data_IF_435717173035
#
_entry.id   IF_435717173035
#
_cell.length_a   1.000
_cell.length_b   1.000
_cell.length_c   1.000
_cell.angle_alpha   90.00
_cell.angle_beta   90.00
_cell.angle_gamma   90.00
#
_symmetry.space_group_name_H-M   'P 1'
#
loop_
_entity.id
_entity.type
_entity.pdbx_description
1 polymer ?
#
# COMPACT_ATOMS: atom_id res chain seq x y z
N UNK A 1 5.05 25.29 0.73
CA UNK A 1 6.03 23.79 1.11
C UNK A 1 5.73 23.70 2.35
N UNK A 2 5.39 22.84 2.86
CA UNK A 2 5.32 22.20 4.14
C UNK A 2 5.95 21.21 4.46
N UNK A 3 6.59 20.55 5.39
CA UNK A 3 7.10 19.84 5.91
C UNK A 3 5.95 18.97 6.23
N UNK A 4 6.04 17.32 5.81
CA UNK A 4 4.81 16.83 6.80
C UNK A 4 5.87 15.58 7.25
N UNK A 5 5.87 14.90 8.57
CA UNK A 5 5.95 14.44 9.14
C UNK A 5 5.06 12.84 9.34
N UNK A 6 5.22 11.84 8.83
CA UNK A 6 4.75 10.41 8.21
C UNK A 6 4.38 9.94 9.63
N UNK A 7 5.08 9.61 10.35
CA UNK A 7 5.34 9.16 11.91
C UNK A 7 3.81 10.09 12.55
N UNK A 8 4.03 11.31 12.77
CA UNK A 8 3.17 12.22 13.69
C UNK A 8 1.85 12.82 12.70
N UNK A 9 1.78 12.16 11.39
CA UNK A 9 0.42 12.02 10.72
C UNK A 9 -0.39 10.82 10.86
N UNK A 10 0.22 9.36 11.87
CA UNK A 10 -0.64 8.56 11.76
C UNK A 10 -0.25 7.98 13.12
N UNK A 11 0.14 8.50 14.03
CA UNK A 11 0.59 8.18 15.39
C UNK A 11 -0.98 7.75 16.36
N UNK A 12 -2.04 8.55 15.87
CA UNK A 12 -3.19 8.95 16.69
C UNK A 12 -4.20 7.75 15.80
N UNK A 13 -3.82 7.32 14.72
CA UNK A 13 -5.00 6.04 13.81
C UNK A 13 -5.21 5.17 14.62
N UNK A 14 -6.45 5.23 14.82
CA UNK A 14 -6.16 3.70 15.92
C UNK A 14 -7.29 2.88 14.95
N UNK A 15 -8.03 3.54 13.46
CA UNK A 15 -8.48 2.76 13.18
C UNK A 15 -7.94 1.59 12.18
N UNK A 16 -8.76 0.39 11.70
CA UNK A 16 -7.59 -0.80 11.10
C UNK A 16 -7.69 -0.66 9.92
N UNK A 17 -8.18 0.28 9.09
CA UNK A 17 -7.80 0.62 7.87
C UNK A 17 -8.09 2.09 7.89
N UNK A 18 -7.05 2.85 7.27
CA UNK A 18 -6.71 4.39 6.66
C UNK A 18 -6.35 4.78 6.09
N UNK A 19 -6.34 4.68 4.57
CA UNK A 19 -5.85 5.19 3.30
C UNK A 19 -6.34 6.73 2.79
N UNK A 20 -5.01 7.61 2.62
CA UNK A 20 -5.34 9.17 2.20
C UNK A 20 -4.12 9.22 1.20
N UNK A 21 -4.36 10.24 0.78
CA UNK A 21 -3.41 10.91 -0.17
C UNK A 21 -2.16 12.37 0.45
N UNK A 22 -1.11 11.85 0.55
CA UNK A 22 -0.47 12.57 1.23
C UNK A 22 0.14 13.81 0.42
N UNK A 23 0.52 13.61 -0.47
CA UNK A 23 0.73 14.70 -1.66
C UNK A 23 0.66 13.95 -3.38
N UNK A 24 0.21 15.03 -3.97
CA UNK A 24 0.62 14.79 -5.41
C UNK A 24 1.58 15.35 -6.17
N UNK A 25 2.38 14.70 -6.35
CA UNK A 25 3.60 14.87 -7.57
C UNK A 25 3.62 14.59 -8.86
N UNK A 26 2.94 15.77 -9.58
CA UNK A 26 2.77 15.73 -10.79
C UNK A 26 1.13 15.07 -11.20
N UNK A 27 1.39 13.58 -12.29
CA UNK A 27 0.13 12.75 -12.05
C UNK A 27 0.10 11.53 -11.72
N UNK A 28 1.25 11.59 -10.16
CA UNK A 28 1.56 10.77 -9.45
C UNK A 28 0.70 11.12 -7.83
N UNK A 29 0.53 9.72 -6.55
CA UNK A 29 0.51 10.89 -5.47
C UNK A 29 1.51 9.56 -4.59
N UNK A 30 1.90 10.49 -3.19
CA UNK A 30 1.90 9.32 -2.48
C UNK A 30 0.95 9.49 -0.89
N UNK A 31 0.66 7.93 -1.05
CA UNK A 31 -0.37 7.44 -0.04
C UNK A 31 0.43 6.89 0.89
N UNK A 32 -0.25 7.12 1.97
CA UNK A 32 0.06 6.83 3.47
C UNK A 32 -1.76 5.48 3.70
N UNK A 33 -0.89 4.52 4.40
CA UNK A 33 -1.86 3.85 4.81
C UNK A 33 -1.46 3.29 6.28
N UNK A 34 -2.75 3.70 6.83
CA UNK A 34 -2.95 2.53 8.62
C UNK A 34 -3.34 1.12 7.96
N UNK A 35 -3.02 0.36 8.42
CA UNK A 35 -3.13 -1.09 8.16
C UNK A 35 -3.49 -1.98 8.83
N UNK A 36 -4.47 -3.15 8.91
CA UNK A 36 -4.78 -4.20 9.98
C UNK A 36 -5.71 -5.27 9.35
N UNK A 37 -5.66 -6.25 8.45
CA UNK A 37 -6.29 -7.12 8.23
C UNK A 37 -6.14 -7.83 6.63
N UNK A 38 -6.86 -7.79 5.82
CA UNK A 38 -6.52 -8.13 4.42
C UNK A 38 -7.26 -7.49 3.60
N UNK A 39 -6.84 -7.34 2.71
CA UNK A 39 -7.15 -6.39 1.19
C UNK A 39 -7.79 -7.48 0.43
N UNK A 40 -8.75 -7.08 -0.35
CA UNK A 40 -9.31 -7.91 -1.31
C UNK A 40 -8.36 -8.22 -2.81
N UNK A 41 -7.85 -9.19 -3.22
CA UNK A 41 -7.37 -9.90 -4.37
C UNK A 41 -7.57 -8.56 -5.37
N UNK A 42 -6.34 -8.01 -6.02
CA UNK A 42 -6.72 -6.68 -6.92
C UNK A 42 -5.16 -6.75 -7.99
N UNK A 43 -5.39 -5.74 -8.98
CA UNK A 43 -4.29 -5.59 -9.93
C UNK A 43 -4.61 -4.08 -10.42
N UNK A 44 -3.87 -3.17 -11.03
CA UNK A 44 -3.54 -1.86 -11.46
C UNK A 44 -3.48 -1.96 -13.24
N UNK A 45 -4.28 -1.91 -13.87
CA UNK A 45 -4.52 -2.24 -15.34
C UNK A 45 -3.22 -1.05 -16.13
N UNK A 46 -3.27 -0.01 -15.45
CA UNK A 46 -2.68 1.14 -16.45
C UNK A 46 -1.36 1.88 -15.21
N UNK A 47 -1.17 1.20 -14.02
CA UNK A 47 -0.02 1.91 -13.57
C UNK A 47 0.74 0.86 -12.43
N UNK A 48 1.81 0.87 -12.01
CA UNK A 48 2.64 0.48 -10.99
C UNK A 48 2.08 0.97 -9.88
N UNK A 49 2.52 -0.04 -8.63
CA UNK A 49 2.17 0.40 -7.35
C UNK A 49 3.53 -0.07 -6.29
N UNK A 50 4.28 1.18 -5.56
CA UNK A 50 5.38 1.16 -5.26
C UNK A 50 5.09 0.95 -3.34
N UNK A 51 5.66 -0.35 -3.18
CA UNK A 51 5.21 -0.22 -1.38
C UNK A 51 6.29 0.13 -0.80
N UNK A 52 6.28 1.04 0.48
CA UNK A 52 7.19 1.24 1.73
C UNK A 52 6.73 1.00 2.82
N UNK A 53 7.18 0.03 3.56
CA UNK A 53 6.84 0.24 5.35
C UNK A 53 7.32 1.06 5.68
N UNK A 54 7.38 1.86 6.85
CA UNK A 54 7.34 3.02 8.00
C UNK A 54 7.50 1.67 9.22
N UNK A 55 6.02 1.51 9.49
CA UNK A 55 6.02 0.97 10.69
C UNK A 55 5.18 -0.79 10.52
N UNK A 56 5.71 -1.76 11.03
CA UNK A 56 4.98 -3.20 11.62
C UNK A 56 5.44 -3.73 10.29
N UNK A 57 4.76 -4.89 9.64
CA UNK A 57 5.39 -6.00 8.87
C UNK A 57 3.80 -6.02 8.00
N UNK A 58 3.84 -5.98 6.39
CA UNK A 58 2.89 -6.01 5.59
C UNK A 58 3.70 -6.94 4.71
N UNK A 59 2.42 -8.08 4.35
CA UNK A 59 2.56 -8.71 3.74
C UNK A 59 1.65 -9.12 2.50
N UNK A 60 2.65 -9.13 1.11
CA UNK A 60 1.74 -9.07 0.13
C UNK A 60 2.18 -10.71 -0.61
N UNK A 61 0.78 -10.61 -1.02
CA UNK A 61 0.39 -12.35 -1.67
C UNK A 61 0.36 -12.12 -3.00
N UNK A 62 0.84 -12.82 -4.25
CA UNK A 62 1.09 -12.93 -5.50
C UNK A 62 0.04 -14.38 -5.81
N UNK A 63 -0.06 -14.69 -7.16
CA UNK A 63 -1.10 -15.31 -7.74
C UNK A 63 -0.61 -16.96 -7.33
N UNK A 64 0.64 -16.58 -7.90
CA UNK A 64 1.55 -18.30 -7.68
C UNK A 64 1.72 -18.49 -6.45
N UNK A 65 1.08 -18.39 -5.01
CA UNK A 65 1.48 -18.50 -3.72
C UNK A 65 2.74 -17.98 -3.15
N UNK A 66 3.38 -17.14 -3.87
CA UNK A 66 4.78 -16.67 -3.01
C UNK A 66 3.99 -15.42 -1.97
N UNK A 67 4.67 -14.85 -0.67
CA UNK A 67 4.48 -14.21 -0.10
C UNK A 67 5.72 -13.11 -0.23
N UNK A 68 5.40 -11.97 -0.66
CA UNK A 68 6.68 -10.78 -0.26
C UNK A 68 6.04 -10.76 1.78
N UNK A 69 6.96 -10.47 2.43
CA UNK A 69 7.18 -9.87 3.65
C UNK A 69 7.89 -8.74 3.86
N UNK A 70 7.34 -7.55 4.02
CA UNK A 70 7.90 -5.92 4.08
C UNK A 70 8.02 -5.90 4.83
N UNK A 71 9.09 -5.83 5.75
CA UNK A 71 9.77 -4.91 7.49
C UNK A 71 9.83 -3.40 7.56
N UNK A 72 9.93 -2.10 8.30
CA UNK A 72 10.37 -1.20 7.98
C UNK A 72 11.87 -0.83 7.57
N UNK A 73 11.36 0.24 6.50
CA UNK A 73 12.29 0.18 5.27
C UNK A 73 12.76 -0.38 4.80
N UNK A 74 12.16 -1.81 4.07
CA UNK A 74 11.38 -2.41 3.06
C UNK A 74 10.66 -1.28 2.13
N UNK A 75 11.08 -1.85 0.98
CA UNK A 75 10.47 -1.44 -0.10
C UNK A 75 9.76 -2.78 -1.65
N UNK A 76 9.36 -2.54 -2.31
CA UNK A 76 8.99 -3.64 -3.08
C UNK A 76 7.85 -2.70 -4.50
N UNK A 77 7.78 -3.12 -5.61
CA UNK A 77 7.67 -2.39 -6.79
C UNK A 77 7.23 -3.70 -7.18
N UNK A 78 5.89 -3.11 -7.70
CA UNK A 78 4.17 -4.32 -7.69
C UNK A 78 4.07 -3.92 -9.42
N UNK A 79 4.47 -4.34 -10.04
CA UNK A 79 4.19 -3.57 -11.93
C UNK A 79 3.04 -3.48 -12.33
N UNK A 80 2.42 -3.03 -13.20
CA UNK A 80 0.76 -3.13 -13.87
C UNK A 80 0.72 -4.43 -14.10
N UNK A 81 -1.05 -4.94 -14.20
CA UNK A 81 -1.35 -6.15 -14.24
C UNK A 81 -1.26 -7.53 -12.95
N UNK A 82 -0.07 -6.90 -12.06
CA UNK A 82 0.59 -8.14 -11.47
C UNK A 82 -0.85 -8.31 -10.25
N UNK A 83 -1.38 -8.98 -10.30
CA UNK A 83 -2.57 -9.66 -9.45
C UNK A 83 -1.95 -10.01 -7.79
N UNK A 84 -2.22 -9.19 -6.97
CA UNK A 84 -1.76 -9.33 -5.67
C UNK A 84 -2.87 -8.89 -4.39
N UNK A 85 -2.28 -9.24 -3.33
CA UNK A 85 -2.75 -9.05 -1.81
C UNK A 85 -2.37 -8.65 -1.21
N UNK A 86 -2.87 -7.21 -0.36
CA UNK A 86 -2.04 -6.59 0.74
C UNK A 86 -2.77 -7.67 2.34
N UNK A 87 -1.68 -7.86 2.96
CA UNK A 87 -2.02 -8.54 4.51
C UNK A 87 -0.97 -7.86 6.06
N UNK A 88 -2.05 -7.82 7.08
CA UNK A 88 -1.25 -7.20 7.66
C UNK A 88 -1.77 -8.09 9.17
N UNK A 89 -1.12 -8.97 9.91
CA UNK A 89 -1.22 -9.56 11.21
C UNK A 89 -1.77 -8.48 12.26
N UNK A 90 -1.17 -7.51 12.33
CA UNK A 90 -0.89 -6.49 13.12
C UNK A 90 -0.93 -5.04 12.42
N UNK A 91 -0.84 -3.73 12.90
CA UNK A 91 -1.04 -3.03 12.72
C UNK A 91 0.39 -2.14 11.71
N UNK A 92 0.45 -1.66 10.71
CA UNK A 92 1.20 -1.57 9.75
C UNK A 92 1.14 0.08 9.42
N UNK A 93 2.32 0.49 9.31
CA UNK A 93 1.67 1.87 8.35
C UNK A 93 2.72 1.75 6.89
N UNK A 94 2.36 2.14 5.86
CA UNK A 94 3.02 1.99 4.37
C UNK A 94 2.67 2.75 3.82
N UNK A 95 3.54 3.49 2.89
CA UNK A 95 3.44 4.29 1.92
C UNK A 95 3.28 3.40 0.48
N UNK A 96 2.09 4.05 -0.27
CA UNK A 96 2.24 3.84 -1.87
C UNK A 96 2.60 4.99 -2.65
N UNK A 97 2.88 4.36 -3.66
CA UNK A 97 3.08 5.89 -4.67
C UNK A 97 2.86 4.97 -5.94
N UNK A 98 2.11 5.56 -6.58
CA UNK A 98 1.17 5.28 -7.41
C UNK A 98 0.67 6.21 -8.74
N UNK A 99 0.01 6.48 -10.00
CA UNK A 99 -0.45 7.31 -10.92
C UNK A 99 -2.13 7.29 -9.83
N UNK A 100 -2.27 8.50 -9.92
CA UNK A 100 -3.51 9.40 -9.74
C UNK A 100 -4.75 8.61 -10.45
N UNK A 101 -4.60 8.33 -11.56
CA UNK A 101 -5.57 7.64 -12.14
C UNK A 101 -5.43 6.01 -12.09
N UNK A 102 -4.93 5.68 -11.03
CA UNK A 102 -4.47 4.25 -11.30
C UNK A 102 -5.93 3.48 -10.79
N UNK A 103 -6.35 2.12 -11.65
CA UNK A 103 -7.53 1.54 -11.63
C UNK A 103 -7.04 0.84 -10.54
N UNK A 104 -8.60 0.49 -9.58
CA UNK A 104 -8.10 -0.92 -8.53
C UNK A 104 -9.19 -1.83 -9.15
N UNK A 105 -8.98 -2.68 -10.07
CA UNK A 105 -9.65 -3.78 -10.24
C UNK A 105 -9.90 -5.13 -9.12
N UNK A 106 -11.01 -5.07 -9.02
CA UNK A 106 -10.76 -6.28 -7.87
C UNK A 106 -10.99 -7.93 -8.72
N UNK A 107 -10.29 -8.94 -8.03
CA UNK A 107 -10.67 -10.08 -8.50
C UNK A 107 -11.57 -11.21 -7.51
N UNK A 108 -12.64 -11.49 -8.32
CA UNK A 108 -13.71 -12.13 -7.43
C UNK A 108 -12.69 -13.81 -7.75
N UNK A 109 -12.13 -14.05 -6.19
CA UNK A 109 -11.68 -15.37 -6.03
C UNK A 109 -10.81 -15.83 -6.66
N UNK A 110 -9.95 -16.14 -6.47
CA UNK A 110 -8.12 -17.07 -6.17
C UNK A 110 -8.19 -18.25 -5.80
#
# INVERSE_FOLDING_TARGET
>A
METVNLIELTKDIQDQHKNFVVSNVNSHCLRIAVFTGEYDWHYHSNSDELFIVLEGELLIDFEDGETAVLKPNDSILIPACTIHRTRALKRTVNLCFENIEADTIKVEQL
#
